data_IF_764221685034
#
_entry.id   IF_764221685034
#
_cell.length_a   1.000
_cell.length_b   1.000
_cell.length_c   1.000
_cell.angle_alpha   90.00
_cell.angle_beta   90.00
_cell.angle_gamma   90.00
#
_symmetry.space_group_name_H-M   'P 1'
#
loop_
_entity.id
_entity.type
_entity.pdbx_description
1 polymer ?
#
# COMPACT_ATOMS: atom_id res chain seq x y z
N UNK A 1 0.36 -13.10 -1.03
CA UNK A 1 1.15 -12.43 -1.30
C UNK A 1 1.72 -12.34 -2.96
N UNK A 2 0.43 -12.50 -3.80
CA UNK A 2 0.37 -12.41 -5.39
C UNK A 2 0.28 -10.96 -5.27
N UNK A 3 -0.69 -10.61 -4.03
CA UNK A 3 -2.08 -9.14 -4.46
C UNK A 3 -0.90 -8.03 -4.10
N UNK A 4 0.16 -8.57 -2.79
CA UNK A 4 0.76 -7.63 -2.48
C UNK A 4 1.89 -7.35 -3.39
N UNK A 5 2.55 -8.39 -4.23
CA UNK A 5 3.82 -7.65 -4.91
C UNK A 5 3.02 -7.02 -6.54
N UNK A 6 2.15 -7.54 -6.97
CA UNK A 6 0.96 -6.93 -8.42
C UNK A 6 1.18 -4.94 -7.15
N UNK A 7 0.86 -5.08 -6.27
CA UNK A 7 0.32 -3.81 -5.91
C UNK A 7 1.49 -2.71 -5.90
N UNK A 8 2.54 -3.43 -5.40
CA UNK A 8 4.05 -2.52 -5.14
C UNK A 8 4.44 -2.42 -6.65
N UNK A 9 4.32 -3.35 -7.66
CA UNK A 9 4.64 -3.13 -9.31
C UNK A 9 3.86 -1.81 -9.79
N UNK A 10 2.79 -2.08 -9.63
CA UNK A 10 1.30 -0.92 -10.12
C UNK A 10 2.00 0.35 -9.23
N UNK A 11 2.18 0.59 -8.35
CA UNK A 11 3.19 1.70 -7.42
C UNK A 11 3.58 2.27 -8.17
N UNK A 12 4.93 1.67 -8.53
CA UNK A 12 5.71 1.64 -8.69
C UNK A 12 6.03 2.23 -10.33
N UNK A 13 4.98 1.52 -10.90
CA UNK A 13 4.44 2.18 -12.32
C UNK A 13 3.87 3.40 -12.14
N UNK A 14 3.25 3.70 -11.50
CA UNK A 14 2.81 5.78 -11.48
C UNK A 14 3.73 6.41 -11.05
N UNK A 15 5.04 5.69 -11.37
CA UNK A 15 6.26 7.27 -10.77
C UNK A 15 7.35 7.04 -12.12
N UNK A 16 7.79 7.91 -12.92
CA UNK A 16 8.84 8.24 -13.19
C UNK A 16 10.59 8.62 -12.67
N UNK A 17 11.17 8.40 -12.87
CA UNK A 17 13.08 8.73 -12.37
C UNK A 17 12.88 10.12 -11.74
N UNK A 18 11.95 10.70 -11.68
CA UNK A 18 11.82 11.98 -11.17
C UNK A 18 11.28 12.68 -11.08
N UNK A 19 9.91 11.89 -10.83
CA UNK A 19 8.60 12.26 -10.08
C UNK A 19 8.81 12.93 -8.82
N UNK A 20 8.44 14.53 -8.79
CA UNK A 20 8.63 14.95 -7.20
C UNK A 20 7.81 14.79 -6.54
N UNK A 21 7.78 15.36 -5.19
CA UNK A 21 6.47 15.12 -4.37
C UNK A 21 5.48 16.04 -4.75
N UNK A 22 6.18 17.58 -4.85
CA UNK A 22 4.69 18.49 -5.16
C UNK A 22 3.83 18.21 -6.70
N UNK A 23 4.45 17.12 -7.30
CA UNK A 23 3.88 16.87 -8.74
C UNK A 23 3.02 15.42 -8.46
N UNK A 24 3.28 14.62 -7.64
CA UNK A 24 2.51 13.95 -6.87
C UNK A 24 1.41 14.45 -5.97
N UNK A 25 1.59 15.38 -5.02
CA UNK A 25 0.58 15.75 -4.42
C UNK A 25 -0.34 16.75 -5.33
N UNK A 26 0.22 17.19 -6.41
CA UNK A 26 -0.84 17.67 -7.18
C UNK A 26 -1.96 16.93 -7.90
N UNK A 27 -1.22 15.80 -8.45
CA UNK A 27 -2.15 14.51 -9.23
C UNK A 27 -3.14 14.16 -7.93
N UNK A 28 -4.31 14.00 -8.27
CA UNK A 28 -5.22 13.49 -7.12
C UNK A 28 -5.49 12.18 -8.18
N UNK A 29 -5.54 11.81 -9.15
CA UNK A 29 -5.44 10.19 -9.93
C UNK A 29 -4.36 9.43 -8.83
N UNK A 30 -2.96 10.21 -9.41
CA UNK A 30 -2.06 8.82 -9.08
C UNK A 30 -2.07 8.86 -7.44
N UNK A 31 -2.45 10.03 -6.55
CA UNK A 31 -2.72 9.51 -5.07
C UNK A 31 -3.75 8.54 -5.08
N UNK A 32 -5.15 8.55 -5.33
CA UNK A 32 -6.03 7.63 -5.23
C UNK A 32 -5.41 6.21 -5.85
N UNK A 33 -4.85 6.04 -6.52
CA UNK A 33 -4.28 5.36 -7.57
C UNK A 33 -3.05 3.92 -6.12
N UNK A 34 -2.48 5.45 -5.77
CA UNK A 34 -1.36 4.96 -4.43
C UNK A 34 -2.38 4.01 -3.51
N UNK A 35 -3.18 4.63 -3.06
CA UNK A 35 -3.94 4.96 -1.76
C UNK A 35 -4.69 3.62 -1.84
N UNK A 36 -5.12 3.27 -2.93
CA UNK A 36 -6.09 2.16 -3.44
C UNK A 36 -4.89 0.75 -3.18
N UNK A 37 -3.87 1.13 -3.75
CA UNK A 37 -2.38 -0.19 -3.69
C UNK A 37 -2.65 -0.47 -2.49
N UNK A 38 -2.57 0.85 -1.51
CA UNK A 38 -2.15 0.56 -0.08
C UNK A 38 -2.77 -0.69 0.79
N UNK A 39 -4.36 -0.30 0.07
CA UNK A 39 -5.29 -0.97 1.25
C UNK A 39 -5.44 -2.26 0.33
N UNK A 40 -4.75 -2.68 -0.23
CA UNK A 40 -4.91 -3.91 -0.92
C UNK A 40 -3.61 -4.55 -0.41
N UNK A 41 -2.28 -3.85 -0.41
CA UNK A 41 -1.35 -4.69 0.23
C UNK A 41 -1.88 -4.72 1.87
N UNK A 42 -2.53 -3.61 2.67
CA UNK A 42 -3.09 -3.39 3.90
C UNK A 42 -3.90 -4.91 4.60
N UNK A 43 -4.64 -5.33 3.16
CA UNK A 43 -5.68 -6.05 3.55
C UNK A 43 -5.28 -7.48 3.50
N UNK A 44 -4.41 -7.76 2.27
CA UNK A 44 -3.93 -9.00 2.36
C UNK A 44 -2.60 -8.91 3.50
N UNK A 45 -2.19 -7.93 3.85
CA UNK A 45 -0.99 -8.06 5.50
C UNK A 45 -1.88 -8.61 6.34
N UNK A 46 -3.12 -7.89 6.89
CA UNK A 46 -4.55 -8.68 8.10
C UNK A 46 -4.87 -9.56 7.78
N UNK A 47 -4.98 -10.35 6.43
CA UNK A 47 -5.56 -12.08 6.19
C UNK A 47 -4.17 -12.87 6.57
N UNK A 48 -2.77 -12.43 6.33
CA UNK A 48 -1.77 -13.31 6.45
C UNK A 48 -1.61 -13.43 8.24
N UNK A 49 -1.54 -12.05 9.11
CA UNK A 49 -1.41 -11.85 10.11
C UNK A 49 -2.55 -13.00 10.69
N UNK A 50 -3.73 -12.56 10.49
CA UNK A 50 -4.78 -13.58 11.21
C UNK A 50 -4.53 -14.83 10.72
N UNK A 51 -3.92 -15.46 10.37
CA UNK A 51 -3.42 -16.91 9.51
C UNK A 51 -2.90 -17.15 10.63
N UNK A 52 -1.52 -16.60 10.38
CA UNK A 52 -0.19 -17.19 10.98
C UNK A 52 -0.01 -15.60 11.46
N UNK A 53 0.05 -15.42 13.25
CA UNK A 53 0.63 -14.08 13.60
C UNK A 53 1.80 -14.22 14.24
N UNK A 54 2.94 -15.39 13.69
CA UNK A 54 3.99 -15.34 14.25
C UNK A 54 5.19 -15.16 12.91
N UNK A 55 4.34 -15.02 11.59
CA UNK A 55 5.05 -14.77 10.27
C UNK A 55 5.94 -13.61 10.51
N UNK A 56 7.02 -13.93 10.07
CA UNK A 56 8.70 -12.92 10.00
C UNK A 56 8.33 -11.99 9.16
N UNK A 57 7.31 -11.23 8.85
CA UNK A 57 6.97 -9.94 8.05
C UNK A 57 7.57 -8.63 8.77
N UNK A 58 8.15 -7.74 8.37
CA UNK A 58 8.69 -6.81 9.50
C UNK A 58 7.29 -5.52 8.68
N UNK A 59 7.21 -4.92 10.06
CA UNK A 59 6.31 -3.83 9.93
C UNK A 59 5.11 -4.42 9.31
N UNK A 60 4.52 -5.43 9.50
CA UNK A 60 3.43 -5.91 8.96
C UNK A 60 1.83 -5.79 9.79
N UNK A 61 2.30 -4.84 10.83
CA UNK A 61 0.74 -4.60 11.49
C UNK A 61 0.74 -2.91 11.26
N UNK A 62 2.27 -2.26 11.27
CA UNK A 62 1.74 -0.47 10.65
C UNK A 62 1.16 -0.43 9.25
N UNK A 63 1.98 -1.70 8.56
CA UNK A 63 1.11 -1.61 7.12
C UNK A 63 -0.75 -1.53 7.14
N UNK A 64 -1.08 -2.39 8.19
CA UNK A 64 -2.25 -2.45 8.39
C UNK A 64 -2.97 -0.86 9.23
N UNK A 65 -2.05 -0.83 10.00
CA UNK A 65 -2.82 0.33 10.54
C UNK A 65 -2.75 1.49 9.60
N UNK A 66 -2.67 1.63 8.77
CA UNK A 66 -1.97 2.94 7.58
C UNK A 66 -3.08 2.22 6.39
N UNK A 67 -3.29 1.02 6.23
CA UNK A 67 -4.94 1.02 5.75
C UNK A 67 -5.88 1.36 6.71
N UNK A 68 -6.00 1.13 7.77
CA UNK A 68 -7.54 1.17 8.56
C UNK A 68 -7.41 2.76 8.80
N UNK A 69 -6.24 3.97 8.58
CA UNK A 69 -6.13 5.60 8.54
C UNK A 69 -6.92 6.27 7.30
N UNK A 70 -6.39 5.31 5.97
CA UNK A 70 -6.83 5.68 4.57
C UNK A 70 -8.47 5.34 4.59
N UNK A 71 -8.94 4.19 4.92
CA UNK A 71 -10.48 4.07 5.12
C UNK A 71 -11.29 4.53 5.70
N UNK A 72 -10.64 5.05 6.79
CA UNK A 72 -11.35 6.26 8.24
C UNK A 72 -11.16 7.39 7.98
N UNK A 73 -10.17 8.21 7.02
CA UNK A 73 -9.79 9.65 7.20
C UNK A 73 -9.96 9.88 5.72
#
# INVERSE_FOLDING_TARGET
LYDVLNAIVEIESYFEEHTTFEEFKSDLKTKRAVERNIEIIGEAMNRILKKDSEIQITQARQIVDVRNRIIHG
#
